data_IF_696162654513
#
_entry.id   IF_696162654513
#
_cell.length_a   1.000
_cell.length_b   1.000
_cell.length_c   1.000
_cell.angle_alpha   90.00
_cell.angle_beta   90.00
_cell.angle_gamma   90.00
#
_symmetry.space_group_name_H-M   'P 1'
#
loop_
_entity.id
_entity.type
_entity.pdbx_description
1 polymer ?
#
# COMPACT_ATOMS: atom_id res chain seq x y z
N UNK A 1 -18.69 -43.55 -23.23
CA UNK A 1 -18.29 -41.67 -22.90
C UNK A 1 -19.46 -41.61 -21.73
N UNK A 2 -21.16 -41.10 -22.34
CA UNK A 2 -22.08 -41.04 -21.38
C UNK A 2 -22.09 -41.23 -20.63
N UNK A 3 -22.31 -42.68 -19.80
CA UNK A 3 -22.38 -43.46 -18.80
C UNK A 3 -20.89 -42.36 -17.53
N UNK A 4 -19.74 -42.46 -17.93
CA UNK A 4 -18.68 -41.63 -17.26
C UNK A 4 -19.03 -40.43 -16.92
N UNK A 5 -19.42 -39.30 -18.14
CA UNK A 5 -20.05 -38.10 -17.93
C UNK A 5 -21.44 -38.17 -16.61
N UNK A 6 -22.20 -39.22 -16.44
CA UNK A 6 -23.03 -38.88 -15.85
C UNK A 6 -22.77 -39.26 -13.81
N UNK A 7 -21.67 -40.17 -14.54
CA UNK A 7 -21.02 -40.22 -12.68
C UNK A 7 -20.16 -39.05 -12.10
N UNK A 8 -19.36 -38.45 -13.08
CA UNK A 8 -19.01 -37.53 -13.08
C UNK A 8 -19.39 -36.08 -12.60
N UNK A 9 -20.58 -35.75 -13.66
CA UNK A 9 -21.45 -34.57 -12.92
C UNK A 9 -22.41 -35.10 -11.68
N UNK A 10 -22.51 -36.35 -11.00
CA UNK A 10 -23.52 -36.85 -9.84
C UNK A 10 -22.26 -36.91 -8.74
N UNK A 11 -20.96 -37.03 -8.91
CA UNK A 11 -19.52 -37.18 -8.25
C UNK A 11 -19.59 -35.22 -7.83
N UNK A 12 -19.65 -34.49 -9.12
CA UNK A 12 -19.32 -33.07 -8.86
C UNK A 12 -20.51 -32.07 -8.07
N UNK A 13 -22.30 -32.97 -8.62
CA UNK A 13 -22.89 -31.99 -6.96
C UNK A 13 -22.70 -32.37 -6.03
N UNK A 14 -22.15 -33.60 -6.19
CA UNK A 14 -21.87 -33.92 -4.50
C UNK A 14 -20.57 -32.91 -3.54
N UNK A 15 -19.60 -32.88 -4.35
CA UNK A 15 -18.48 -31.80 -3.93
C UNK A 15 -18.73 -30.51 -4.27
N UNK A 16 -19.41 -30.16 -4.99
CA UNK A 16 -19.72 -28.77 -6.05
C UNK A 16 -18.44 -28.72 -6.80
N UNK A 17 -17.98 -28.92 -7.13
CA UNK A 17 -16.34 -28.70 -7.46
C UNK A 17 -16.53 -27.59 -8.76
N UNK A 18 -17.32 -27.80 -9.65
CA UNK A 18 -17.83 -26.98 -10.56
C UNK A 18 -18.39 -25.54 -10.85
N UNK A 19 -19.49 -25.53 -9.26
CA UNK A 19 -19.55 -24.50 -9.15
C UNK A 19 -18.51 -23.63 -7.90
N UNK A 20 -17.79 -23.86 -7.50
CA UNK A 20 -16.35 -23.31 -6.98
C UNK A 20 -16.26 -23.13 -8.04
N UNK A 21 -15.55 -23.40 -8.76
CA UNK A 21 -14.57 -22.97 -9.96
C UNK A 21 -15.10 -22.51 -11.11
N UNK A 22 -16.29 -22.03 -11.04
CA UNK A 22 -17.17 -20.95 -11.76
C UNK A 22 -17.06 -19.65 -10.90
N UNK A 23 -16.85 -19.82 -9.67
CA UNK A 23 -17.25 -18.38 -8.60
C UNK A 23 -15.72 -17.97 -8.81
N UNK A 24 -14.48 -18.86 -8.59
CA UNK A 24 -13.23 -18.70 -8.60
C UNK A 24 -12.66 -17.50 -9.63
N UNK A 25 -13.34 -18.26 -11.28
CA UNK A 25 -13.50 -17.49 -12.62
C UNK A 25 -14.12 -16.22 -12.70
N UNK A 26 -15.33 -16.30 -11.65
CA UNK A 26 -16.32 -15.07 -11.65
C UNK A 26 -15.01 -14.00 -11.11
N UNK A 27 -14.82 -14.44 -9.80
CA UNK A 27 -13.88 -13.79 -9.05
C UNK A 27 -12.56 -12.94 -9.77
N UNK A 28 -11.56 -13.49 -10.49
CA UNK A 28 -10.36 -13.41 -11.45
C UNK A 28 -10.66 -12.57 -12.40
N UNK A 29 -12.59 -12.59 -13.09
CA UNK A 29 -12.86 -12.10 -14.08
C UNK A 29 -12.76 -10.21 -13.44
N UNK A 30 -13.61 -10.65 -12.48
CA UNK A 30 -14.32 -9.20 -11.47
C UNK A 30 -12.80 -8.16 -10.63
N UNK A 31 -12.13 -8.84 -10.09
CA UNK A 31 -10.77 -8.32 -9.97
C UNK A 31 -9.82 -8.09 -11.51
N UNK A 32 -9.75 -8.46 -12.25
CA UNK A 32 -9.57 -7.94 -13.67
C UNK A 32 -10.16 -6.80 -13.96
N UNK A 33 -11.16 -6.64 -13.68
CA UNK A 33 -12.10 -5.58 -14.45
C UNK A 33 -12.24 -3.99 -13.18
N UNK A 34 -12.00 -4.33 -11.98
CA UNK A 34 -12.00 -3.84 -10.81
C UNK A 34 -10.45 -3.13 -10.60
N UNK A 35 -9.29 -4.17 -11.10
CA UNK A 35 -8.15 -3.56 -11.23
C UNK A 35 -7.56 -2.15 -12.30
N UNK A 36 -8.19 -2.50 -13.63
CA UNK A 36 -8.66 -1.92 -14.66
C UNK A 36 -8.91 -0.40 -14.06
N UNK A 37 -10.08 -0.32 -13.28
CA UNK A 37 -10.85 1.00 -13.58
C UNK A 37 -10.21 1.17 -12.40
N UNK A 38 -9.58 0.73 -11.60
CA UNK A 38 -8.58 1.75 -9.85
C UNK A 38 -7.65 2.28 -11.00
N UNK A 39 -6.94 1.25 -11.87
CA UNK A 39 -5.41 2.18 -12.27
C UNK A 39 -6.13 3.38 -13.39
N UNK A 40 -7.27 3.08 -13.54
CA UNK A 40 -7.86 4.18 -14.49
C UNK A 40 -8.07 5.42 -13.79
N UNK A 41 -8.63 5.50 -12.32
CA UNK A 41 -9.25 6.76 -11.64
C UNK A 41 -8.12 7.87 -11.11
N UNK A 42 -8.89 9.06 -11.37
CA UNK A 42 -7.39 10.01 -11.03
C UNK A 42 -7.50 9.77 -9.15
N UNK A 43 -5.72 9.46 -9.26
CA UNK A 43 -5.20 9.69 -7.28
C UNK A 43 -5.91 10.56 -7.05
N UNK A 44 -6.48 11.16 -5.55
CA UNK A 44 -6.13 12.33 -5.26
C UNK A 44 -5.05 12.62 -3.77
N UNK A 45 -4.78 10.87 -3.26
CA UNK A 45 -3.61 10.64 -1.97
C UNK A 45 -2.60 9.65 -2.22
N UNK A 46 -1.51 10.22 -1.70
CA UNK A 46 -0.42 8.92 -1.76
C UNK A 46 -0.80 7.44 -1.78
N UNK A 47 -1.74 7.03 -0.75
CA UNK A 47 -1.79 6.19 -0.97
C UNK A 47 -2.84 4.97 -1.77
N UNK A 48 -3.45 6.34 -2.96
CA UNK A 48 -4.27 6.16 -4.09
C UNK A 48 -3.37 5.76 -4.83
N UNK A 49 -2.28 5.95 -5.19
CA UNK A 49 -1.09 5.86 -5.87
C UNK A 49 -0.58 4.43 -5.68
N UNK A 50 -0.11 4.19 -4.28
CA UNK A 50 0.47 3.10 -3.65
C UNK A 50 -0.89 2.10 -4.34
N UNK A 51 -2.07 2.48 -3.93
CA UNK A 51 -2.80 0.85 -4.34
C UNK A 51 -3.11 0.59 -5.74
N UNK A 52 -2.89 1.80 -6.60
CA UNK A 52 -2.60 1.72 -8.48
C UNK A 52 -1.46 0.68 -8.83
N UNK A 53 -0.19 1.15 -8.03
CA UNK A 53 0.83 0.50 -7.83
C UNK A 53 0.74 -1.20 -8.10
N UNK A 54 0.55 -1.03 -6.78
CA UNK A 54 0.21 -2.53 -6.23
C UNK A 54 -0.67 -3.44 -6.98
N UNK A 55 -1.89 -3.11 -7.52
CA UNK A 55 -2.77 -3.34 -8.66
C UNK A 55 -2.25 -4.00 -9.64
N UNK A 56 -1.02 -3.07 -10.00
CA UNK A 56 -0.62 -3.06 -11.42
C UNK A 56 -0.05 -4.32 -11.25
N UNK A 57 0.88 -4.31 -9.91
CA UNK A 57 2.21 -5.41 -9.87
C UNK A 57 1.24 -6.83 -9.71
N UNK A 58 0.33 -6.83 -8.84
CA UNK A 58 -0.71 -7.53 -9.06
C UNK A 58 -1.14 -8.83 -9.85
N UNK A 59 -1.25 -7.38 -11.41
CA UNK A 59 -2.35 -7.77 -12.72
C UNK A 59 -1.17 -8.36 -13.68
N UNK A 60 -0.29 -7.81 -13.59
CA UNK A 60 1.30 -7.75 -14.37
C UNK A 60 2.21 -8.98 -14.15
N UNK A 61 2.49 -9.45 -12.63
CA UNK A 61 3.20 -10.42 -12.25
C UNK A 61 3.15 -10.38 -10.86
N UNK A 62 1.79 -11.49 -10.45
CA UNK A 62 1.13 -12.13 -9.80
C UNK A 62 1.97 -12.84 -8.93
N UNK A 63 2.89 -13.67 -9.37
CA UNK A 63 3.83 -14.89 -8.71
C UNK A 63 5.43 -14.08 -8.31
N UNK A 64 5.47 -12.73 -8.77
CA UNK A 64 6.45 -11.53 -8.56
C UNK A 64 8.32 -12.68 -9.03
N UNK A 65 7.86 -12.93 -9.58
CA UNK A 65 8.76 -13.66 -10.86
C UNK A 65 9.85 -12.94 -11.54
N UNK A 66 9.49 -11.96 -11.79
CA UNK A 66 9.84 -10.84 -12.74
C UNK A 66 11.19 -10.01 -11.92
N UNK A 67 12.61 -10.37 -12.22
CA UNK A 67 13.41 -9.98 -11.78
C UNK A 67 14.53 -9.08 -12.48
N UNK A 68 14.01 -9.11 -13.64
CA UNK A 68 14.65 -7.74 -14.73
C UNK A 68 13.97 -6.27 -14.60
N UNK A 69 14.89 -4.85 -14.50
CA UNK A 69 14.71 -3.72 -14.40
C UNK A 69 12.87 -3.96 -15.56
N UNK A 70 12.34 -3.40 -15.24
CA UNK A 70 11.84 -2.61 -13.99
C UNK A 70 11.01 -3.14 -12.64
N UNK A 71 11.09 -4.15 -12.21
CA UNK A 71 10.27 -4.95 -11.27
C UNK A 71 10.78 -4.94 -10.00
N UNK A 72 12.10 -5.29 -9.87
CA UNK A 72 12.41 -5.05 -8.74
C UNK A 72 12.55 -3.26 -8.17
N UNK A 73 12.58 -2.70 -8.71
CA UNK A 73 12.54 -0.87 -8.46
C UNK A 73 11.05 -0.84 -8.32
N UNK A 74 10.03 -1.15 -9.07
CA UNK A 74 9.14 -0.83 -8.75
C UNK A 74 8.27 -1.31 -7.77
N UNK A 75 8.72 -3.03 -7.42
CA UNK A 75 8.46 -3.27 -5.76
C UNK A 75 9.17 -2.34 -4.91
N UNK A 76 10.28 -2.03 -4.90
CA UNK A 76 10.59 -1.27 -4.13
C UNK A 76 10.24 0.20 -3.66
N UNK A 77 9.43 0.99 -4.67
CA UNK A 77 8.57 2.14 -4.79
C UNK A 77 7.19 1.90 -4.11
N UNK A 78 7.06 0.46 -4.44
CA UNK A 78 5.48 0.14 -4.08
C UNK A 78 5.71 0.36 -2.41
N UNK A 79 7.18 -0.16 -1.69
CA UNK A 79 7.47 -0.55 -0.13
C UNK A 79 7.68 1.01 0.18
N UNK A 80 8.55 1.72 -0.48
CA UNK A 80 8.21 3.28 0.13
C UNK A 80 7.14 4.18 0.27
N UNK A 81 6.19 4.00 -0.72
CA UNK A 81 4.99 4.44 -0.71
C UNK A 81 3.95 3.93 0.55
N UNK A 82 3.60 2.43 0.82
CA UNK A 82 3.23 1.91 1.64
C UNK A 82 3.84 2.10 3.18
N UNK A 83 5.75 2.38 3.40
CA UNK A 83 6.53 2.32 4.46
C UNK A 83 6.98 3.50 4.43
N UNK A 84 6.73 4.86 4.43
CA UNK A 84 7.65 5.79 4.29
C UNK A 84 8.66 6.26 5.25
N UNK A 85 9.92 6.60 5.13
CA UNK A 85 11.10 6.94 6.33
C UNK A 85 10.43 7.68 7.14
N UNK A 86 9.54 8.72 6.86
CA UNK A 86 9.24 9.68 7.72
C UNK A 86 7.91 9.13 8.95
N UNK A 87 7.58 7.80 8.58
CA UNK A 87 6.58 7.34 9.13
C UNK A 87 7.01 6.64 10.63
N UNK A 88 8.55 6.30 10.68
CA UNK A 88 9.14 5.99 11.73
C UNK A 88 9.96 7.14 12.51
N UNK A 89 9.15 8.27 12.66
CA UNK A 89 9.37 9.82 13.42
C UNK A 89 8.30 9.53 14.30
N UNK A 90 8.56 9.14 15.44
CA UNK A 90 7.52 9.02 16.34
C UNK A 90 6.30 10.36 16.59
N UNK A 91 5.09 10.29 16.89
CA UNK A 91 4.10 11.60 16.65
C UNK A 91 4.81 12.26 17.74
N UNK A 92 5.38 12.01 18.20
CA UNK A 92 5.84 13.07 20.13
C UNK A 92 6.77 13.96 19.19
N UNK A 93 7.96 13.90 18.52
CA UNK A 93 9.00 14.26 17.84
C UNK A 93 8.48 15.31 16.97
N UNK A 94 6.76 15.64 16.68
CA UNK A 94 6.44 16.66 16.14
C UNK A 94 5.96 18.24 16.88
N UNK A 95 6.09 17.50 17.91
CA UNK A 95 5.58 18.69 18.91
C UNK A 95 6.80 19.81 19.79
N UNK A 96 7.80 18.98 19.46
CA UNK A 96 9.26 19.57 20.02
C UNK A 96 9.69 20.62 18.97
N UNK A 97 9.30 20.38 17.09
CA UNK A 97 9.81 21.04 16.27
C UNK A 97 9.13 22.37 16.15
N UNK A 98 7.47 22.05 16.31
CA UNK A 98 6.64 23.36 16.60
C UNK A 98 6.83 24.02 18.00
N UNK A 99 7.15 24.01 19.29
CA UNK A 99 7.91 24.83 19.93
C UNK A 99 8.70 26.43 19.39
N UNK A 100 8.40 26.96 19.68
CA UNK A 100 8.83 27.99 19.14
C UNK A 100 10.11 28.25 20.34
N UNK A 101 11.45 28.42 19.96
CA UNK A 101 12.52 28.14 20.53
C UNK A 101 12.42 29.43 21.75
N UNK A 102 11.58 29.59 22.63
CA UNK A 102 12.00 30.50 23.84
C UNK A 102 13.11 31.55 23.58
N UNK A 103 13.75 32.58 22.97
CA UNK A 103 14.36 33.73 23.08
C UNK A 103 14.68 34.10 24.49
N UNK A 104 15.98 33.11 25.08
CA UNK A 104 16.50 33.32 26.18
C UNK A 104 16.74 35.27 25.91
N UNK A 105 16.08 35.90 26.80
CA UNK A 105 16.58 37.18 26.87
C UNK A 105 17.41 37.12 28.58
N UNK A 106 18.71 37.04 27.72
CA UNK A 106 19.69 37.09 29.17
C UNK A 106 19.29 38.57 29.34
N UNK A 107 19.29 38.92 30.72
CA UNK A 107 19.15 40.00 31.62
C UNK A 107 20.69 40.38 31.32
N UNK A 108 21.26 41.90 30.79
CA UNK A 108 22.48 42.62 31.24
C UNK A 108 22.32 42.74 32.76
N UNK A 109 23.07 42.26 33.45
CA UNK A 109 23.15 43.11 34.93
C UNK A 109 24.22 44.28 34.26
N UNK A 110 23.85 45.43 34.70
CA UNK A 110 23.97 46.87 34.60
C UNK A 110 24.58 47.17 35.78
N UNK A 111 26.18 46.55 36.56
CA UNK A 111 26.53 47.16 37.75
C UNK A 111 26.90 48.41 37.59
N UNK A 112 26.07 49.26 37.81
CA UNK A 112 26.28 50.50 37.71
C UNK A 112 26.85 50.73 39.57
N UNK A 113 28.09 51.11 39.40
CA UNK A 113 29.67 51.23 40.45
C UNK A 113 29.05 52.65 40.68
N UNK A 114 28.50 52.95 42.10
CA UNK A 114 28.52 54.68 42.52
C UNK A 114 29.63 54.69 43.85
N UNK A 115 30.10 55.58 44.04
CA UNK A 115 30.93 55.83 44.93
C UNK A 115 31.25 56.02 45.96
N UNK A 116 32.75 55.62 46.75
CA UNK A 116 33.02 56.36 47.51
C UNK A 116 34.36 56.65 47.52
#
# INVERSE_FOLDING_TARGET
MLRLRRVWNAADRRIGYSTSLAKTQDLARFEGIAGRVLISLQPYYIHDIAAKLHCMLVMYDPELRNEETPWPELRRMLRELIQPYWSVIEPQSRIRLLRPKTRERRPQVETVRIAV
#
